data_IF_861949525002
#
_entry.id   IF_861949525002
#
_cell.length_a   1.000
_cell.length_b   1.000
_cell.length_c   1.000
_cell.angle_alpha   90.00
_cell.angle_beta   90.00
_cell.angle_gamma   90.00
#
_symmetry.space_group_name_H-M   'P 1'
#
loop_
_entity.id
_entity.type
_entity.pdbx_description
1 polymer ?
#
# COMPACT_ATOMS: atom_id res chain seq x y z
N UNK A 1 -8.42 -22.88 -9.48
CA UNK A 1 -8.88 -21.99 -9.93
C UNK A 1 -7.93 -21.10 -10.86
N UNK A 2 -8.88 -20.74 -12.13
CA UNK A 2 -7.94 -19.97 -13.57
C UNK A 2 -7.05 -18.93 -12.62
N UNK A 3 -5.80 -18.91 -13.08
CA UNK A 3 -5.19 -17.87 -12.08
C UNK A 3 -5.49 -16.47 -12.87
N UNK A 4 -6.26 -15.65 -12.37
CA UNK A 4 -6.52 -14.23 -12.71
C UNK A 4 -5.54 -13.75 -12.58
N UNK A 5 -4.68 -13.37 -13.65
CA UNK A 5 -3.31 -12.08 -14.11
C UNK A 5 -3.77 -10.96 -14.28
N UNK A 6 -4.93 -10.27 -13.88
CA UNK A 6 -5.15 -8.86 -14.24
C UNK A 6 -4.83 -7.90 -12.65
N UNK A 7 -4.47 -7.15 -12.80
CA UNK A 7 -4.11 -6.23 -12.09
C UNK A 7 -5.27 -4.74 -12.40
N UNK A 8 -5.62 -4.50 -11.30
CA UNK A 8 -6.32 -2.49 -11.61
C UNK A 8 -5.21 -1.84 -10.72
N UNK A 9 -5.41 -1.06 -11.72
CA UNK A 9 -3.81 0.47 -11.57
C UNK A 9 -5.18 1.32 -11.38
N UNK A 10 -5.12 2.33 -10.49
CA UNK A 10 -5.79 3.88 -10.23
C UNK A 10 -4.78 4.69 -9.75
N UNK A 11 -4.64 5.59 -11.27
CA UNK A 11 -3.14 6.58 -11.41
C UNK A 11 -3.73 7.28 -10.11
N UNK A 12 -4.71 7.94 -9.55
CA UNK A 12 -5.02 8.62 -8.59
C UNK A 12 -5.12 10.26 -9.15
N UNK A 13 -4.28 11.34 -8.37
CA UNK A 13 -4.85 12.81 -8.71
C UNK A 13 -4.56 12.79 -9.85
N UNK A 14 -5.42 13.37 -10.82
CA UNK A 14 -5.36 13.61 -12.31
C UNK A 14 -3.99 14.68 -12.99
N UNK A 15 -4.37 15.59 -11.43
CA UNK A 15 -3.47 16.95 -11.86
C UNK A 15 -1.79 16.47 -11.36
N UNK A 16 -1.38 15.46 -10.76
CA UNK A 16 -0.53 14.96 -10.06
C UNK A 16 0.57 13.87 -10.97
N UNK A 17 1.56 13.31 -10.47
CA UNK A 17 2.55 12.55 -11.53
C UNK A 17 1.98 11.04 -11.31
N UNK A 18 0.93 10.87 -10.93
CA UNK A 18 0.26 9.34 -11.36
C UNK A 18 0.00 8.89 -12.54
N UNK A 19 -0.72 10.07 -13.10
CA UNK A 19 -0.56 9.76 -14.63
C UNK A 19 0.80 9.28 -15.23
N UNK A 20 1.69 10.16 -15.40
CA UNK A 20 3.34 10.26 -15.62
C UNK A 20 3.75 8.84 -15.28
N UNK A 21 3.56 8.13 -14.19
CA UNK A 21 4.11 7.36 -13.38
C UNK A 21 3.54 5.92 -14.19
N UNK A 22 2.13 5.97 -14.33
CA UNK A 22 1.68 5.07 -15.43
C UNK A 22 1.74 5.00 -16.80
N UNK A 23 2.00 6.05 -17.40
CA UNK A 23 2.38 6.29 -18.61
C UNK A 23 4.20 5.33 -18.82
N UNK A 24 4.70 5.82 -17.60
CA UNK A 24 6.01 5.52 -17.97
C UNK A 24 6.19 3.84 -17.30
N UNK A 25 5.35 3.21 -16.49
CA UNK A 25 5.21 1.68 -16.82
C UNK A 25 4.53 1.01 -17.70
N UNK A 26 4.27 1.92 -18.44
CA UNK A 26 3.93 1.21 -20.09
C UNK A 26 4.54 0.93 -20.83
N UNK A 27 6.14 1.73 -20.91
CA UNK A 27 7.21 1.48 -21.41
C UNK A 27 7.74 0.48 -21.41
N UNK A 28 7.77 -0.54 -20.99
CA UNK A 28 7.84 -2.39 -20.11
C UNK A 28 7.03 -3.43 -20.28
N UNK A 29 7.51 -4.31 -21.03
CA UNK A 29 6.77 -5.79 -20.63
C UNK A 29 6.49 -5.64 -19.25
N UNK A 30 5.19 -6.53 -19.22
CA UNK A 30 5.11 -7.33 -17.75
C UNK A 30 4.00 -8.30 -17.70
N UNK A 31 3.98 -9.32 -16.94
CA UNK A 31 3.73 -10.86 -17.29
C UNK A 31 2.18 -10.70 -16.85
N UNK A 32 2.00 -9.45 -16.35
CA UNK A 32 0.33 -9.37 -16.09
C UNK A 32 -0.66 -8.77 -16.64
N UNK A 33 -1.59 -8.64 -17.13
CA UNK A 33 -2.58 -7.90 -17.81
C UNK A 33 -2.49 -6.34 -17.01
N UNK A 34 -2.31 -5.04 -17.00
CA UNK A 34 -2.15 -3.99 -16.42
C UNK A 34 -3.26 -3.25 -16.99
N UNK A 35 -4.68 -3.11 -15.93
CA UNK A 35 -5.93 -2.55 -16.20
C UNK A 35 -5.59 -1.64 -15.50
N UNK A 36 -5.83 -0.52 -16.35
CA UNK A 36 -6.23 1.00 -15.67
C UNK A 36 -7.25 1.79 -15.97
N UNK A 37 -7.83 1.65 -14.53
CA UNK A 37 -8.67 2.89 -14.28
C UNK A 37 -8.86 4.36 -14.24
N UNK A 38 -9.38 5.19 -15.33
CA UNK A 38 -8.59 5.96 -15.57
C UNK A 38 -9.43 6.50 -16.66
N UNK A 39 -9.46 8.23 -16.82
CA UNK A 39 -9.81 8.73 -18.06
C UNK A 39 -8.42 8.61 -19.20
N UNK A 40 -8.85 7.67 -20.19
CA UNK A 40 -8.21 7.56 -21.81
C UNK A 40 -7.31 8.73 -21.91
N UNK A 41 -7.78 9.39 -22.07
CA UNK A 41 -7.76 11.20 -22.87
C UNK A 41 -6.91 11.89 -21.62
N UNK A 42 -6.93 11.73 -20.54
CA UNK A 42 -5.52 12.21 -19.50
C UNK A 42 -4.29 11.06 -19.75
N UNK A 43 -4.44 10.16 -20.32
CA UNK A 43 -3.33 9.06 -20.31
C UNK A 43 -2.77 9.13 -21.61
N UNK A 44 -3.32 9.60 -22.65
CA UNK A 44 -3.14 10.28 -24.18
C UNK A 44 -2.21 11.19 -23.65
N UNK A 45 -3.12 12.43 -23.26
CA UNK A 45 -2.62 13.88 -23.36
C UNK A 45 -1.35 13.86 -22.52
N UNK A 46 -0.89 13.15 -21.33
CA UNK A 46 0.11 13.09 -19.97
C UNK A 46 1.39 12.02 -21.14
N UNK A 47 1.15 11.50 -21.91
CA UNK A 47 2.09 10.56 -22.97
C UNK A 47 2.76 11.46 -23.99
N UNK A 48 1.54 12.33 -24.73
CA UNK A 48 1.93 13.56 -25.25
C UNK A 48 3.20 14.35 -24.74
N UNK A 49 2.80 14.87 -23.79
CA UNK A 49 3.50 15.63 -23.23
C UNK A 49 4.54 15.18 -22.86
N UNK A 50 5.19 14.15 -22.43
CA UNK A 50 6.33 13.21 -21.95
C UNK A 50 7.07 12.93 -23.14
N UNK A 51 6.73 12.77 -24.44
CA UNK A 51 7.26 12.46 -25.53
C UNK A 51 7.17 10.48 -25.53
N UNK A 52 6.25 9.97 -25.08
CA UNK A 52 6.18 8.60 -24.43
C UNK A 52 4.70 8.14 -25.67
N UNK A 53 5.48 6.85 -26.23
CA UNK A 53 4.43 6.05 -27.10
C UNK A 53 3.73 5.59 -26.30
N UNK A 54 2.05 5.89 -26.38
CA UNK A 54 1.54 5.35 -26.13
C UNK A 54 0.15 4.70 -26.35
N UNK A 55 -0.54 3.35 -26.31
CA UNK A 55 -1.80 2.50 -27.15
C UNK A 55 -2.45 2.32 -25.93
N UNK A 56 -3.88 2.47 -26.00
CA UNK A 56 -4.57 2.24 -25.26
C UNK A 56 -5.63 0.85 -25.45
N UNK A 57 -5.73 -0.33 -25.42
CA UNK A 57 -6.54 -1.65 -25.91
C UNK A 57 -7.57 -1.24 -24.44
N UNK A 58 -9.06 -1.38 -25.21
CA UNK A 58 -10.44 -1.38 -24.04
C UNK A 58 -10.03 -2.74 -23.16
N UNK A 59 -10.58 -2.62 -21.79
CA UNK A 59 -10.91 -3.48 -21.25
C UNK A 59 -11.78 -4.25 -21.62
N UNK A 60 -11.75 -5.55 -21.92
CA UNK A 60 -12.82 -6.12 -21.84
C UNK A 60 -12.82 -8.33 -21.04
N UNK A 61 -13.29 -7.60 -19.93
CA UNK A 61 -13.68 -8.90 -19.06
C UNK A 61 -13.71 -10.30 -19.40
N UNK A 62 -14.52 -10.24 -20.22
CA UNK A 62 -14.84 -11.88 -21.36
C UNK A 62 -13.94 -12.35 -22.06
N UNK A 63 -12.80 -11.65 -22.07
CA UNK A 63 -11.71 -11.85 -22.89
C UNK A 63 -10.27 -12.47 -21.71
N UNK A 64 -9.59 -13.80 -22.10
CA UNK A 64 -8.60 -13.96 -21.42
C UNK A 64 -7.54 -12.78 -21.19
N UNK A 65 -6.94 -12.28 -19.65
CA UNK A 65 -5.94 -12.02 -19.32
C UNK A 65 -4.79 -11.86 -20.54
N UNK A 66 -4.40 -10.91 -21.00
CA UNK A 66 -3.10 -10.99 -21.88
C UNK A 66 -1.86 -10.59 -20.81
N UNK A 67 -0.52 -11.01 -21.17
CA UNK A 67 0.64 -10.01 -20.31
C UNK A 67 0.34 -8.78 -21.14
N UNK A 68 0.59 -7.55 -20.39
CA UNK A 68 1.04 -6.05 -20.83
C UNK A 68 2.26 -6.11 -21.75
N UNK A 69 1.88 -5.21 -23.49
CA UNK A 69 3.32 -5.43 -23.88
C UNK A 69 3.71 -3.30 -23.50
N UNK A 70 4.67 -3.38 -23.62
CA UNK A 70 5.63 -2.08 -23.96
C UNK A 70 4.96 -1.09 -25.12
N UNK A 71 4.69 -0.06 -24.53
CA UNK A 71 4.46 1.17 -25.36
C UNK A 71 2.60 0.73 -25.08
N UNK A 72 2.01 0.47 -24.24
CA UNK A 72 0.44 -0.39 -23.82
C UNK A 72 -0.01 -0.78 -22.47
N UNK A 73 -1.68 -0.15 -22.29
CA UNK A 73 -2.32 -0.30 -21.51
C UNK A 73 -3.85 -0.87 -21.58
N UNK A 74 -4.05 -1.57 -20.69
CA UNK A 74 -5.87 -2.08 -20.87
C UNK A 74 -6.21 -0.91 -20.05
N UNK A 75 -7.26 -0.13 -20.59
CA UNK A 75 -7.86 0.97 -20.26
C UNK A 75 -9.20 0.65 -19.77
N UNK A 76 -9.86 0.70 -18.39
CA UNK A 76 -10.67 0.84 -17.89
C UNK A 76 -11.88 1.97 -17.50
N UNK A 77 -12.16 2.52 -18.62
CA UNK A 77 -12.20 3.92 -18.80
C UNK A 77 -13.13 4.62 -17.53
N UNK A 78 -12.88 5.64 -17.22
CA UNK A 78 -13.99 6.73 -15.87
C UNK A 78 -13.18 8.59 -16.60
N UNK A 79 -14.29 9.04 -17.18
CA UNK A 79 -13.66 10.37 -17.44
C UNK A 79 -13.54 11.21 -16.67
N UNK A 80 -13.15 12.39 -16.63
CA UNK A 80 -12.90 13.19 -15.87
C UNK A 80 -14.02 14.51 -16.11
N UNK A 81 -14.68 15.00 -14.93
CA UNK A 81 -15.25 15.96 -15.02
C UNK A 81 -15.19 17.17 -15.25
N UNK A 82 -13.71 17.99 -15.45
CA UNK A 82 -12.89 18.84 -16.38
C UNK A 82 -11.81 18.61 -16.82
N UNK A 83 -11.28 19.67 -18.01
CA UNK A 83 -9.76 19.33 -18.31
C UNK A 83 -9.01 19.17 -17.21
N UNK A 84 -7.76 18.92 -17.40
CA UNK A 84 -6.84 18.77 -16.58
C UNK A 84 -5.56 18.97 -17.01
N UNK A 85 -4.87 20.43 -16.03
CA UNK A 85 -4.07 21.10 -16.10
C UNK A 85 -3.06 19.92 -15.26
N UNK A 86 -1.33 19.99 -15.62
CA UNK A 86 -0.63 19.15 -14.77
C UNK A 86 -0.50 20.22 -13.90
N UNK A 87 -0.15 19.90 -12.60
CA UNK A 87 0.15 20.80 -11.19
C UNK A 87 -0.86 21.57 -10.92
N UNK A 88 -2.13 21.15 -11.75
CA UNK A 88 -3.36 22.52 -11.27
C UNK A 88 -4.11 21.81 -10.68
N UNK A 89 -4.61 21.82 -9.44
CA UNK A 89 -5.37 20.61 -8.44
C UNK A 89 -6.83 21.43 -8.87
N UNK A 90 -8.12 20.41 -9.11
CA UNK A 90 -9.64 20.71 -9.44
C UNK A 90 -10.44 20.28 -8.97
N UNK A 91 -11.27 20.65 -7.69
CA UNK A 91 -12.16 20.34 -6.91
C UNK A 91 -13.34 19.29 -7.92
N UNK A 92 -13.90 19.80 -9.13
CA UNK A 92 -14.61 18.98 -9.70
C UNK A 92 -14.22 17.64 -10.53
N UNK A 93 -12.78 17.46 -10.09
CA UNK A 93 -12.43 16.20 -10.84
C UNK A 93 -11.95 15.02 -9.50
N UNK A 94 -12.60 15.75 -7.93
CA UNK A 94 -12.69 14.60 -6.64
C UNK A 94 -13.73 13.88 -6.95
N UNK A 95 -14.61 13.74 -7.97
CA UNK A 95 -15.73 12.78 -7.81
C UNK A 95 -15.21 11.50 -9.20
N UNK A 96 -13.78 11.85 -9.72
CA UNK A 96 -13.28 11.05 -10.82
C UNK A 96 -12.77 9.99 -10.08
N UNK A 97 -11.56 10.68 -9.05
CA UNK A 97 -10.74 10.13 -8.19
C UNK A 97 -11.68 8.82 -7.68
N UNK A 98 -12.39 9.58 -6.68
CA UNK A 98 -13.81 8.34 -6.21
C UNK A 98 -13.99 7.63 -6.88
N UNK A 99 -14.27 7.74 -7.96
CA UNK A 99 -15.38 6.72 -8.97
C UNK A 99 -13.96 5.87 -9.49
N UNK A 100 -12.35 6.37 -9.92
CA UNK A 100 -11.63 5.09 -10.27
C UNK A 100 -11.51 4.33 -8.70
N UNK A 101 -11.65 4.74 -7.55
CA UNK A 101 -10.92 4.08 -6.08
C UNK A 101 -12.19 3.35 -6.17
N UNK A 102 -13.06 3.53 -6.40
CA UNK A 102 -14.90 2.27 -5.69
C UNK A 102 -14.52 1.55 -7.03
N UNK A 103 -14.53 1.60 -8.35
CA UNK A 103 -14.78 0.78 -9.12
C UNK A 103 -13.45 -0.20 -9.57
N UNK A 104 -12.58 0.28 -8.64
CA UNK A 104 -11.32 -0.58 -8.84
C UNK A 104 -10.93 -1.81 -7.67
N UNK A 105 -12.12 -1.13 -6.14
CA UNK A 105 -12.06 -1.67 -5.33
C UNK A 105 -13.24 -2.71 -5.25
N UNK A 106 -14.02 -2.35 -6.18
CA UNK A 106 -15.23 -3.65 -6.37
C UNK A 106 -15.06 -4.77 -7.42
N UNK A 107 -13.56 -4.55 -8.23
CA UNK A 107 -13.47 -5.31 -9.02
C UNK A 107 -12.71 -6.34 -8.17
N UNK A 108 -11.58 -5.61 -7.41
CA UNK A 108 -10.99 -6.89 -6.46
C UNK A 108 -12.21 -7.24 -5.45
N UNK A 109 -12.74 -7.16 -4.95
CA UNK A 109 -14.07 -7.98 -4.30
C UNK A 109 -14.86 -8.87 -4.93
N UNK A 110 -15.25 -8.58 -5.96
CA UNK A 110 -15.74 -9.62 -7.37
C UNK A 110 -14.72 -10.49 -8.07
N UNK A 111 -13.73 -10.36 -7.03
CA UNK A 111 -12.49 -11.31 -7.94
C UNK A 111 -12.47 -11.01 -9.54
N UNK A 112 -12.60 -9.47 -10.04
CA UNK A 112 -12.24 -9.06 -11.41
C UNK A 112 -10.84 -9.04 -11.71
N UNK A 113 -10.59 -8.11 -10.72
CA UNK A 113 -8.93 -7.98 -10.63
C UNK A 113 -8.01 -8.92 -9.08
N UNK A 114 -7.12 -9.42 -9.31
CA UNK A 114 -5.86 -10.12 -8.25
C UNK A 114 -5.11 -8.99 -7.38
N UNK A 115 -5.24 -7.72 -7.88
CA UNK A 115 -4.53 -7.03 -6.87
C UNK A 115 -4.79 -5.38 -7.57
N UNK A 116 -4.80 -4.66 -6.53
CA UNK A 116 -4.75 -3.12 -6.71
C UNK A 116 -3.87 -2.81 -6.32
N UNK A 117 -3.01 -1.59 -7.75
CA UNK A 117 -2.48 -0.56 -7.38
C UNK A 117 -2.60 1.07 -7.26
N UNK A 118 -2.45 1.18 -6.37
CA UNK A 118 -2.25 3.10 -6.59
C UNK A 118 -1.37 3.80 -6.73
N UNK A 119 -1.57 5.07 -7.48
CA UNK A 119 -0.76 5.81 -7.17
C UNK A 119 -1.42 6.77 -6.23
N UNK A 120 -0.88 8.16 -6.27
CA UNK A 120 -0.82 9.11 -5.34
C UNK A 120 -2.66 10.35 -5.75
N UNK A 121 -3.06 10.04 -4.35
CA UNK A 121 -4.10 10.69 -4.26
C UNK A 121 -3.95 12.51 -3.32
N UNK A 122 -4.77 13.59 -3.85
CA UNK A 122 -4.45 14.65 -3.20
C UNK A 122 -5.77 14.31 -1.92
N UNK A 123 -5.47 14.04 -0.97
CA UNK A 123 -6.61 14.68 0.47
C UNK A 123 -7.03 16.25 0.45
N UNK A 124 -6.85 17.16 0.49
CA UNK A 124 -7.14 18.35 0.35
C UNK A 124 -7.91 18.74 -0.37
N UNK A 125 -8.20 18.36 -2.01
CA UNK A 125 -8.82 18.69 -3.03
C UNK A 125 -10.09 18.32 -3.06
N UNK A 126 -10.35 16.97 -2.18
CA UNK A 126 -11.39 15.97 -2.46
C UNK A 126 -11.91 16.47 -1.30
N UNK A 127 -11.37 16.54 -0.22
CA UNK A 127 -12.34 17.45 1.02
C UNK A 127 -12.55 18.89 0.98
N UNK A 128 -11.91 19.60 -0.06
CA UNK A 128 -12.55 20.82 -0.34
C UNK A 128 -13.44 20.62 -1.58
N UNK A 129 -13.98 19.53 -2.06
CA UNK A 129 -14.81 19.77 -3.05
C UNK A 129 -16.35 18.78 -1.57
N UNK A 130 -16.06 19.22 -0.86
CA UNK A 130 -17.23 18.64 0.52
C UNK A 130 -17.14 17.35 0.50
N UNK A 131 -16.47 16.33 0.19
CA UNK A 131 -16.15 14.89 0.20
C UNK A 131 -15.55 14.31 1.40
N UNK A 132 -15.88 13.94 2.44
CA UNK A 132 -15.06 13.53 3.75
C UNK A 132 -14.23 12.21 3.26
N UNK A 133 -12.73 12.30 3.14
CA UNK A 133 -11.78 11.62 2.76
C UNK A 133 -10.49 11.97 3.45
N UNK A 134 -10.40 10.48 4.14
CA UNK A 134 -9.10 10.66 5.55
C UNK A 134 -7.94 10.39 4.42
N UNK A 135 -8.30 9.00 3.47
CA UNK A 135 -6.85 7.98 2.74
C UNK A 135 -7.52 6.72 2.16
N UNK A 136 -6.96 6.79 1.20
CA UNK A 136 -7.09 5.54 0.53
C UNK A 136 -7.19 4.28 1.40
N UNK A 137 -6.13 3.76 2.76
CA UNK A 137 -6.95 2.99 3.44
C UNK A 137 -8.32 2.70 4.20
N UNK A 138 -8.60 3.97 4.68
CA UNK A 138 -10.02 4.09 5.20
C UNK A 138 -10.79 3.88 4.01
N UNK A 139 -10.85 4.51 2.60
CA UNK A 139 -11.87 4.15 1.71
C UNK A 139 -12.03 3.17 1.39
N UNK A 140 -11.12 2.04 1.01
CA UNK A 140 -10.84 1.18 1.06
C UNK A 140 -11.66 -0.12 1.97
N UNK A 141 -11.00 -0.11 3.01
CA UNK A 141 -11.30 -0.68 4.45
C UNK A 141 -12.98 -0.31 4.61
N UNK A 142 -13.67 0.70 4.33
CA UNK A 142 -14.93 1.14 4.62
C UNK A 142 -15.59 0.73 3.85
N UNK A 143 -15.33 0.45 2.02
CA UNK A 143 -16.11 0.17 0.94
C UNK A 143 -16.11 -1.57 1.06
N UNK A 144 -14.94 -1.98 1.83
CA UNK A 144 -14.69 -3.63 2.06
C UNK A 144 -15.98 -4.49 2.78
N UNK A 145 -16.53 -3.08 3.54
CA UNK A 145 -17.64 -3.67 4.64
C UNK A 145 -16.68 -3.55 6.27
N UNK A 146 -16.12 -2.82 6.45
CA UNK A 146 -15.65 -2.01 7.46
C UNK A 146 -14.19 -3.02 7.73
N UNK A 147 -13.14 -3.73 7.26
CA UNK A 147 -12.40 -4.51 7.38
C UNK A 147 -11.29 -3.59 8.47
N UNK A 148 -10.80 -4.28 9.53
CA UNK A 148 -9.73 -3.42 9.96
C UNK A 148 -8.65 -3.80 9.20
N UNK A 149 -7.63 -2.97 9.35
CA UNK A 149 -6.16 -2.81 8.42
C UNK A 149 -5.43 -2.50 9.07
N UNK A 150 -3.92 -3.21 8.67
CA UNK A 150 -2.99 -2.86 9.15
C UNK A 150 -2.25 -1.96 8.01
N UNK A 151 -1.20 -1.65 8.35
CA UNK A 151 -0.02 -0.72 7.29
C UNK A 151 1.06 -1.21 7.51
N UNK A 152 1.31 -1.81 6.13
CA UNK A 152 2.62 -2.34 6.11
C UNK A 152 3.52 -1.46 5.25
N UNK A 153 5.07 -0.94 5.80
CA UNK A 153 5.84 -0.67 4.61
C UNK A 153 6.83 -1.79 4.24
N UNK A 154 7.28 -2.03 3.04
CA UNK A 154 7.89 -3.15 2.27
C UNK A 154 9.20 -2.34 1.31
N UNK A 155 9.91 -3.27 2.08
CA UNK A 155 11.36 -3.01 0.61
C UNK A 155 11.31 -4.30 0.32
N UNK A 156 12.46 -4.58 -0.59
CA UNK A 156 12.58 -6.13 -1.04
C UNK A 156 13.34 -7.14 0.46
N UNK A 157 13.66 -6.97 1.11
CA UNK A 157 14.62 -7.56 2.34
C UNK A 157 14.08 -6.76 3.63
N UNK A 158 12.92 -5.82 3.73
CA UNK A 158 12.02 -5.33 5.01
C UNK A 158 11.19 -5.15 4.74
N UNK A 159 10.14 -5.65 5.77
CA UNK A 159 8.96 -5.75 6.16
C UNK A 159 8.51 -4.83 7.87
N UNK A 160 8.08 -4.07 7.45
CA UNK A 160 7.54 -2.78 8.66
C UNK A 160 6.13 -2.59 9.29
N UNK A 161 5.40 -3.87 9.60
CA UNK A 161 4.21 -3.19 10.24
C UNK A 161 4.01 -2.48 11.13
N UNK A 162 2.86 -1.48 11.32
CA UNK A 162 2.70 -0.10 12.38
C UNK A 162 1.76 -0.74 13.22
N UNK A 163 1.44 -0.84 14.47
CA UNK A 163 0.59 -0.65 16.04
C UNK A 163 -0.40 0.23 15.45
N UNK A 164 0.10 1.61 14.95
CA UNK A 164 -0.40 2.60 14.89
C UNK A 164 -0.41 3.67 14.16
N UNK A 165 -0.93 4.33 12.95
CA UNK A 165 -0.32 4.87 11.40
C UNK A 165 -0.16 6.35 12.55
N UNK A 166 -1.26 7.20 11.63
CA UNK A 166 -0.96 8.81 11.93
C UNK A 166 -1.85 9.14 13.23
N UNK A 167 -1.70 8.96 14.11
CA UNK A 167 -1.87 9.61 15.31
C UNK A 167 -0.79 10.78 15.83
N UNK A 168 -1.05 11.57 16.67
CA UNK A 168 -0.10 12.55 17.28
C UNK A 168 0.33 11.55 18.56
N UNK A 169 2.01 11.94 18.28
CA UNK A 169 2.92 10.95 19.58
C UNK A 169 2.39 11.21 20.40
N UNK A 170 1.44 11.97 21.68
CA UNK A 170 1.21 12.11 22.61
C UNK A 170 -0.35 10.67 22.74
N UNK A 171 -0.68 10.41 22.14
CA UNK A 171 -1.86 9.45 21.61
C UNK A 171 -1.40 8.01 21.61
N UNK A 172 -0.26 7.98 21.04
CA UNK A 172 0.36 6.73 21.07
C UNK A 172 0.03 5.55 22.13
N UNK A 173 0.74 6.39 23.60
CA UNK A 173 0.71 5.50 24.62
C UNK A 173 -0.44 4.88 24.87
N UNK A 174 -1.93 5.01 24.74
CA UNK A 174 -3.00 5.02 25.01
C UNK A 174 -3.85 4.36 23.84
N UNK A 175 -3.22 4.59 22.57
CA UNK A 175 -3.88 3.49 21.66
C UNK A 175 -3.03 1.94 21.50
N UNK A 176 -2.15 2.23 22.30
CA UNK A 176 -1.69 0.49 22.34
C UNK A 176 -2.14 -0.47 23.26
N UNK A 177 -3.23 -0.58 23.21
CA UNK A 177 -4.09 -1.33 23.78
C UNK A 177 -3.89 -3.51 23.48
N UNK A 178 -4.76 -4.10 24.68
CA UNK A 178 -4.31 -5.47 24.18
C UNK A 178 -5.21 -6.20 23.12
N UNK A 179 -6.51 -5.46 23.02
CA UNK A 179 -7.40 -5.42 21.64
C UNK A 179 -6.36 -4.83 20.08
N UNK A 180 -6.27 -3.94 20.43
CA UNK A 180 -4.90 -3.43 19.44
C UNK A 180 -4.15 -4.11 18.96
N UNK A 181 -3.02 -5.02 19.70
CA UNK A 181 -2.31 -5.96 19.74
C UNK A 181 -2.42 -7.20 19.02
N UNK A 182 -3.77 -7.65 19.60
CA UNK A 182 -4.31 -8.72 19.32
C UNK A 182 -4.95 -8.71 17.69
N UNK A 183 -5.51 -7.52 17.28
CA UNK A 183 -6.03 -7.52 16.19
C UNK A 183 -5.29 -7.19 14.86
N UNK A 184 -4.12 -6.32 15.00
CA UNK A 184 -2.93 -5.66 14.17
C UNK A 184 -2.37 -7.33 14.08
N UNK A 185 -1.39 -8.03 14.91
CA UNK A 185 -0.47 -9.31 15.08
C UNK A 185 -1.46 -10.55 14.33
N UNK A 186 -2.79 -10.46 14.33
CA UNK A 186 -3.59 -11.78 14.06
C UNK A 186 -3.53 -11.48 11.64
N UNK A 187 -3.73 -10.01 12.21
CA UNK A 187 -3.94 -9.40 11.05
C UNK A 187 -2.27 -9.70 10.00
N UNK A 188 -1.43 -9.34 10.58
CA UNK A 188 -0.28 -9.56 10.32
C UNK A 188 0.12 -10.79 10.17
N UNK A 189 -0.02 -11.80 10.81
CA UNK A 189 0.12 -13.41 10.70
C UNK A 189 -0.40 -13.78 9.50
N UNK A 190 -1.67 -13.56 9.80
CA UNK A 190 -2.71 -14.26 8.38
C UNK A 190 -1.87 -13.59 7.26
N UNK A 191 -2.21 -12.26 6.90
CA UNK A 191 -1.61 -11.69 5.46
C UNK A 191 -0.33 -12.34 5.21
N UNK A 192 1.05 -12.29 6.14
CA UNK A 192 2.11 -13.11 5.93
C UNK A 192 2.27 -14.88 5.19
N UNK A 193 0.94 -15.14 6.03
CA UNK A 193 0.49 -16.34 5.55
C UNK A 193 -0.22 -16.90 4.13
N UNK A 194 -1.30 -15.81 3.72
CA UNK A 194 -1.93 -15.78 2.84
C UNK A 194 -1.49 -15.13 1.57
N UNK A 195 -0.42 -14.00 1.96
CA UNK A 195 -0.66 -13.06 0.69
C UNK A 195 1.15 -13.59 1.01
N UNK A 196 1.59 -13.80 1.24
CA UNK A 196 3.45 -13.63 1.65
C UNK A 196 3.81 -14.96 0.95
N UNK A 197 3.28 -16.36 1.49
CA UNK A 197 3.21 -17.89 1.38
C UNK A 197 4.57 -17.96 2.34
N UNK A 198 4.38 -17.35 3.69
CA UNK A 198 5.20 -17.67 4.61
C UNK A 198 4.34 -18.56 5.55
N UNK A 199 4.42 -19.95 5.77
CA UNK A 199 3.84 -20.30 6.26
C UNK A 199 4.00 -20.92 7.70
N UNK A 200 4.93 -20.38 8.17
CA UNK A 200 5.06 -20.11 9.53
C UNK A 200 6.20 -18.68 9.80
N UNK A 201 5.44 -17.49 9.78
CA UNK A 201 5.72 -16.42 10.43
C UNK A 201 6.54 -15.62 11.58
N UNK A 202 7.59 -15.35 11.04
CA UNK A 202 8.51 -15.01 12.35
C UNK A 202 8.18 -13.54 12.25
N UNK A 203 7.70 -13.32 13.53
CA UNK A 203 7.31 -11.70 13.88
C UNK A 203 7.94 -11.06 14.91
N UNK A 204 9.08 -9.82 14.27
CA UNK A 204 9.84 -9.29 15.93
C UNK A 204 8.94 -8.52 16.13
N UNK A 205 8.78 -7.94 17.20
CA UNK A 205 7.85 -7.05 17.78
C UNK A 205 8.67 -5.67 18.76
N UNK A 206 8.44 -4.41 18.20
CA UNK A 206 9.18 -3.67 19.33
C UNK A 206 8.40 -3.58 20.20
N UNK A 207 8.87 -2.88 21.49
CA UNK A 207 8.59 -2.02 22.88
C UNK A 207 8.08 -1.03 22.56
N UNK A 208 7.25 -0.24 22.93
CA UNK A 208 6.65 1.08 22.71
C UNK A 208 7.95 2.11 23.28
N UNK A 209 8.11 1.59 24.72
CA UNK A 209 9.13 2.64 25.32
C UNK A 209 10.52 2.34 24.99
N UNK A 210 11.25 3.60 24.89
CA UNK A 210 12.98 3.23 24.78
C UNK A 210 13.34 1.93 25.94
N UNK A 211 13.84 1.42 25.22
CA UNK A 211 15.20 -0.20 26.05
C UNK A 211 13.92 -1.13 26.36
N UNK A 212 12.74 -1.19 25.48
CA UNK A 212 11.30 -1.89 25.86
C UNK A 212 11.21 -1.84 27.49
N UNK A 213 10.66 -0.85 27.93
CA UNK A 213 10.73 -0.23 28.86
C UNK A 213 11.40 -0.58 30.57
N UNK A 214 12.79 -1.19 30.19
CA UNK A 214 14.03 -1.36 31.08
C UNK A 214 13.14 -1.75 32.33
N UNK A 215 12.50 -3.22 32.08
CA UNK A 215 12.10 -3.68 33.19
C UNK A 215 10.62 -3.09 34.08
N UNK A 216 10.09 -2.05 33.64
CA UNK A 216 9.26 -0.98 34.21
C UNK A 216 9.66 0.32 34.83
N UNK A 217 10.77 0.37 34.41
CA UNK A 217 12.23 2.12 34.95
C UNK A 217 11.59 3.29 33.90
N UNK A 218 12.02 3.05 32.87
CA UNK A 218 11.01 3.78 31.55
C UNK A 218 9.81 3.33 30.60
N UNK A 219 8.66 3.23 31.64
CA UNK A 219 7.45 2.98 31.07
C UNK A 219 6.97 1.24 31.95
N UNK A 220 5.67 1.00 31.30
CA UNK A 220 5.12 0.27 31.60
C UNK A 220 4.15 -0.60 30.94
N UNK A 221 3.93 -0.46 29.58
CA UNK A 221 3.52 -0.41 28.64
C UNK A 221 3.95 -2.11 28.24
N UNK A 222 5.15 -2.47 28.30
CA UNK A 222 5.50 -3.67 27.80
C UNK A 222 4.96 -4.62 29.04
N UNK A 223 5.41 -3.90 30.56
CA UNK A 223 4.55 -5.30 31.17
C UNK A 223 2.97 -5.27 31.47
N UNK A 224 2.14 -4.06 31.18
CA UNK A 224 0.61 -4.43 31.50
C UNK A 224 0.22 -4.48 30.40
N UNK A 225 0.78 -4.33 28.92
CA UNK A 225 -0.26 -4.67 27.68
C UNK A 225 0.70 -5.61 27.06
N UNK A 226 1.83 -5.13 26.45
CA UNK A 226 2.31 -5.67 25.05
C UNK A 226 2.77 -7.12 25.31
N UNK A 227 3.89 -7.44 26.68
CA UNK A 227 4.06 -8.70 27.31
C UNK A 227 2.68 -9.72 27.38
N UNK A 228 1.70 -9.29 27.90
CA UNK A 228 0.95 -10.26 27.89
C UNK A 228 -0.11 -10.45 26.75
N UNK A 229 -0.26 -9.57 25.90
CA UNK A 229 -0.87 -9.72 24.71
C UNK A 229 0.37 -10.82 23.40
N UNK A 230 1.30 -10.77 23.71
CA UNK A 230 2.36 -11.72 23.07
C UNK A 230 2.48 -12.64 23.37
N UNK A 231 2.34 -12.86 24.83
CA UNK A 231 2.20 -14.37 25.42
C UNK A 231 0.75 -15.36 24.88
N UNK A 232 0.12 -14.25 24.96
CA UNK A 232 -1.50 -14.86 24.95
C UNK A 232 -1.37 -14.90 23.13
N UNK A 233 -0.79 -14.53 22.47
CA UNK A 233 -0.73 -15.17 20.93
C UNK A 233 0.70 -16.15 20.79
N UNK A 234 1.16 -16.31 21.21
CA UNK A 234 2.57 -17.17 21.42
C UNK A 234 1.77 -18.46 21.39
N UNK A 235 0.66 -19.20 22.95
CA UNK A 235 -0.44 -19.90 22.69
C UNK A 235 -1.19 -20.26 22.09
N UNK A 236 -1.62 -19.52 21.25
CA UNK A 236 -1.95 -19.74 19.74
C UNK A 236 -0.95 -20.03 18.70
N UNK A 237 -0.01 -20.11 18.92
CA UNK A 237 1.33 -20.60 17.88
C UNK A 237 1.94 -19.84 17.07
N UNK A 238 1.72 -18.45 16.94
CA UNK A 238 2.07 -17.42 16.31
C UNK A 238 3.50 -17.03 16.96
N UNK A 239 4.41 -17.23 15.93
CA UNK A 239 6.12 -17.39 16.44
C UNK A 239 6.21 -15.87 16.70
N UNK A 240 6.70 -15.10 18.03
CA UNK A 240 6.72 -14.01 18.27
C UNK A 240 8.06 -13.71 18.71
N UNK A 241 8.91 -12.94 18.81
CA UNK A 241 10.42 -12.17 19.23
C UNK A 241 9.63 -11.12 19.63
N UNK A 242 10.19 -10.52 21.06
CA UNK A 242 9.85 -9.30 21.66
C UNK A 242 8.90 -9.36 22.75
N UNK A 243 8.74 -8.13 23.32
CA UNK A 243 9.04 -6.61 22.89
C UNK A 243 10.39 -6.94 22.94
N UNK A 244 11.02 -6.25 22.17
CA UNK A 244 12.74 -5.61 21.77
C UNK A 244 13.01 -4.24 21.83
N UNK A 245 13.79 -3.57 22.61
CA UNK A 245 14.16 -2.18 22.11
C UNK A 245 14.30 -2.41 20.84
N UNK A 246 13.91 -1.02 20.03
CA UNK A 246 13.45 -0.84 18.62
C UNK A 246 15.00 -0.63 17.86
N UNK A 247 15.80 0.40 18.68
CA UNK A 247 17.30 0.51 18.50
C UNK A 247 18.36 -0.84 18.15
N UNK A 248 17.98 -1.68 19.00
CA UNK A 248 18.55 -2.98 19.35
C UNK A 248 18.13 -4.03 17.87
N UNK A 249 16.25 -4.12 17.72
CA UNK A 249 15.69 -4.79 16.83
C UNK A 249 16.02 -4.70 15.17
N UNK A 250 16.11 -3.49 14.99
CA UNK A 250 16.54 -2.68 13.84
C UNK A 250 18.29 -2.90 13.19
N UNK A 251 18.67 -3.79 13.91
CA UNK A 251 20.19 -4.13 13.50
C UNK A 251 20.03 -5.46 12.52
N UNK A 252 21.00 -5.38 11.45
CA UNK A 252 20.91 -6.92 10.13
C UNK A 252 21.00 -7.95 11.24
N UNK A 253 21.80 -8.18 12.31
CA UNK A 253 21.71 -9.51 12.78
C UNK A 253 20.52 -9.62 13.68
N UNK A 254 19.49 -9.30 13.74
CA UNK A 254 18.06 -9.75 14.34
C UNK A 254 17.31 -9.64 12.95
N UNK A 255 17.32 -8.59 11.89
CA UNK A 255 16.09 -8.71 10.95
C UNK A 255 16.31 -9.99 9.86
N UNK A 256 17.39 -10.45 9.70
CA UNK A 256 18.18 -11.61 8.82
C UNK A 256 16.90 -12.77 9.01
N UNK A 257 16.74 -12.63 10.66
CA UNK A 257 15.49 -14.12 10.82
C UNK A 257 13.92 -13.55 11.06
N UNK A 258 13.82 -12.09 11.09
CA UNK A 258 12.50 -11.81 10.48
C UNK A 258 12.02 -11.69 9.61
N UNK A 259 10.33 -12.29 9.57
CA UNK A 259 9.80 -12.22 8.29
C UNK A 259 8.88 -10.56 8.13
N UNK A 260 8.74 -10.17 9.41
CA UNK A 260 8.14 -8.63 9.33
C UNK A 260 8.22 -8.12 10.77
N UNK A 261 9.04 -6.93 10.72
CA UNK A 261 9.03 -6.08 12.02
C UNK A 261 7.66 -5.53 12.86
N UNK A 262 6.90 -5.45 13.76
CA UNK A 262 5.64 -4.91 13.94
C UNK A 262 6.77 -3.21 14.97
N UNK A 263 6.07 -2.23 14.49
CA UNK A 263 6.91 -1.32 15.19
C UNK A 263 5.38 -0.68 16.23
N UNK A 264 5.71 -0.08 17.16
CA UNK A 264 4.53 0.36 17.87
C UNK A 264 4.06 1.82 17.28
N UNK A 265 4.91 2.54 16.61
CA UNK A 265 4.23 4.03 16.04
C UNK A 265 4.85 4.10 14.92
N UNK A 266 4.56 5.23 13.77
CA UNK A 266 5.06 5.60 12.55
C UNK A 266 6.37 5.85 12.58
N UNK A 267 6.53 6.41 13.56
CA UNK A 267 8.27 6.88 13.30
C UNK A 267 9.33 5.99 13.69
N UNK A 268 9.16 5.08 14.51
CA UNK A 268 9.86 4.17 15.19
C UNK A 268 9.90 2.92 14.27
N UNK A 269 9.71 2.75 13.14
CA UNK A 269 10.09 2.09 12.14
C UNK A 269 10.25 2.30 10.84
N UNK A 270 9.70 3.18 10.40
CA UNK A 270 9.65 3.62 9.01
C UNK A 270 11.01 4.78 9.07
N UNK A 271 11.81 5.18 9.51
CA UNK A 271 12.90 6.27 9.52
C UNK A 271 13.83 5.13 8.87
N UNK A 272 14.30 3.95 9.86
CA UNK A 272 14.92 3.18 9.51
C UNK A 272 14.86 2.22 7.55
N UNK A 273 13.61 2.04 7.71
CA UNK A 273 12.94 1.29 6.32
C UNK A 273 13.38 2.42 5.04
N UNK A 274 12.93 3.81 5.22
CA UNK A 274 13.40 4.76 3.96
C UNK A 274 14.64 4.53 4.05
N UNK A 275 15.64 4.54 4.65
CA UNK A 275 16.84 4.98 4.35
C UNK A 275 17.62 3.26 4.14
N UNK A 276 16.89 2.57 4.43
CA UNK A 276 17.20 1.12 3.82
C UNK A 276 16.85 1.55 1.86
N UNK A 277 15.97 1.56 2.07
CA UNK A 277 14.88 1.82 0.83
C UNK A 277 14.99 2.48 -0.33
N UNK A 278 15.68 3.59 -0.22
CA UNK A 278 16.10 4.45 -1.28
C UNK A 278 15.13 4.53 -2.47
N UNK A 279 13.80 5.14 -1.94
CA UNK A 279 12.74 5.30 -2.64
C UNK A 279 12.19 4.11 -3.23
N UNK A 280 12.38 2.71 -3.18
CA UNK A 280 11.61 1.88 -3.58
C UNK A 280 11.24 1.02 -2.71
N UNK A 281 10.39 1.72 -1.12
CA UNK A 281 9.71 1.85 -0.43
C UNK A 281 7.93 1.35 -1.41
N UNK A 282 7.21 0.88 -0.51
CA UNK A 282 5.81 0.17 -0.54
C UNK A 282 5.09 0.10 0.40
N UNK A 283 4.06 0.71 0.21
CA UNK A 283 2.79 0.30 1.06
C UNK A 283 1.66 -0.33 0.87
N UNK A 284 1.59 -1.37 1.57
CA UNK A 284 0.81 -2.70 1.48
C UNK A 284 -0.26 -2.15 2.70
N UNK A 285 -1.27 -2.72 2.57
CA UNK A 285 -2.38 -2.17 3.18
C UNK A 285 -2.93 -4.09 3.83
N UNK A 286 -2.61 -4.55 4.66
CA UNK A 286 -3.23 -5.68 5.27
C UNK A 286 -5.02 -5.74 5.98
N UNK A 287 -5.61 -6.78 5.84
CA UNK A 287 -6.27 -7.02 6.52
C UNK A 287 -7.60 -7.00 5.53
N UNK A 288 -7.47 -6.37 4.20
CA UNK A 288 -8.10 -6.19 3.23
C UNK A 288 -8.59 -7.95 2.68
N UNK A 289 -9.64 -8.30 2.16
CA UNK A 289 -9.91 -9.05 1.41
C UNK A 289 -9.10 -9.68 -0.06
N UNK A 290 -8.52 -8.68 -0.27
CA UNK A 290 -7.75 -8.43 -1.59
C UNK A 290 -6.32 -7.91 -1.45
N UNK A 291 -5.22 -8.26 -2.32
CA UNK A 291 -4.07 -7.93 -2.39
C UNK A 291 -4.13 -5.89 -2.35
N UNK A 292 -3.41 -5.22 -2.19
CA UNK A 292 -3.14 -3.95 -2.33
C UNK A 292 -2.20 -3.49 -2.03
N UNK A 293 -1.63 -2.36 -3.23
CA UNK A 293 -0.29 -2.18 -2.83
C UNK A 293 -0.43 -0.64 -3.19
N UNK A 294 1.16 0.11 -3.11
CA UNK A 294 0.38 1.41 -3.30
C UNK A 294 2.38 2.31 -2.69
N UNK A 295 1.99 3.26 -4.02
CA UNK A 295 3.10 3.80 -3.93
C UNK A 295 3.55 4.54 -2.75
N UNK A 296 4.60 5.23 -2.14
CA UNK A 296 5.39 5.74 -1.06
C UNK A 296 5.71 7.28 -1.36
N UNK A 297 4.97 7.92 -2.40
CA UNK A 297 5.70 9.50 -1.96
C UNK A 297 3.93 9.86 -2.54
N UNK A 298 3.86 10.94 -2.17
CA UNK A 298 2.74 11.84 -2.41
C UNK A 298 2.23 11.98 -4.22
N UNK A 299 1.47 13.27 -4.44
CA UNK A 299 1.20 13.26 -5.76
C UNK A 299 2.35 14.53 -6.82
N UNK A 300 3.07 15.30 -6.27
CA UNK A 300 4.53 15.83 -6.33
C UNK A 300 3.58 16.48 -7.73
N UNK A 301 2.70 17.37 -7.31
CA UNK A 301 2.07 18.31 -8.71
C UNK A 301 3.23 18.87 -9.02
N UNK A 302 4.19 19.65 -8.76
CA UNK A 302 5.33 20.77 -9.46
C UNK A 302 6.22 19.79 -10.43
N UNK A 303 5.73 18.58 -10.39
CA UNK A 303 6.57 17.70 -11.04
C UNK A 303 5.75 17.13 -12.45
N UNK A 304 4.52 17.21 -12.55
CA UNK A 304 3.44 16.17 -12.93
C UNK A 304 3.72 17.42 -14.62
N UNK A 305 4.05 15.96 -15.55
CA UNK A 305 3.99 16.66 -17.00
C UNK A 305 5.61 16.74 -17.34
N UNK A 306 6.28 17.23 -16.33
CA UNK A 306 7.85 17.50 -16.47
C UNK A 306 8.46 15.99 -17.16
N UNK A 307 8.36 15.09 -17.04
CA UNK A 307 9.68 13.85 -17.25
C UNK A 307 10.53 13.88 -16.15
N UNK A 308 10.35 14.43 -14.94
CA UNK A 308 11.18 13.82 -13.71
C UNK A 308 10.90 12.95 -12.82
N UNK A 309 9.23 12.51 -12.65
CA UNK A 309 9.07 11.52 -11.59
C UNK A 309 9.64 10.58 -11.99
N UNK A 310 10.51 10.03 -10.65
CA UNK A 310 10.88 8.62 -11.15
C UNK A 310 9.99 7.71 -10.52
N UNK A 311 9.79 6.38 -11.43
CA UNK A 311 8.63 5.16 -11.86
C UNK A 311 9.14 3.95 -10.37
N UNK A 312 10.36 4.09 -9.70
CA UNK A 312 10.81 3.42 -8.85
C UNK A 312 9.80 2.84 -7.53
N UNK A 313 9.14 3.65 -7.22
CA UNK A 313 8.17 3.29 -6.03
C UNK A 313 7.24 2.66 -6.54
N UNK A 314 6.26 3.08 -7.89
CA UNK A 314 5.11 2.12 -8.48
C UNK A 314 5.82 1.46 -9.18
N UNK A 315 7.24 0.79 -9.82
CA UNK A 315 7.53 -0.47 -10.48
C UNK A 315 7.40 -1.77 -9.47
N UNK A 316 8.28 -0.68 -7.90
CA UNK A 316 7.97 -2.28 -6.77
C UNK A 316 7.15 -2.23 -5.88
N UNK A 317 6.07 -1.31 -6.46
CA UNK A 317 4.52 -1.57 -5.61
C UNK A 317 4.07 -2.43 -6.51
N UNK A 318 4.08 -2.48 -7.79
CA UNK A 318 3.43 -3.71 -8.76
C UNK A 318 3.91 -4.42 -9.00
N UNK A 319 5.55 -5.02 -9.08
CA UNK A 319 6.19 -5.48 -9.14
C UNK A 319 5.98 -7.03 -7.50
N UNK A 320 5.55 -6.03 -6.20
CA UNK A 320 5.37 -6.69 -5.34
C UNK A 320 3.82 -7.43 -5.26
N UNK A 321 3.02 -6.49 -5.92
CA UNK A 321 2.03 -6.88 -6.23
C UNK A 321 1.48 -8.89 -6.97
N UNK A 322 2.34 -8.45 -7.97
CA UNK A 322 2.58 -9.91 -8.58
C UNK A 322 3.16 -10.80 -7.78
N UNK A 323 4.36 -10.52 -7.19
CA UNK A 323 4.95 -11.85 -6.44
C UNK A 323 3.53 -11.90 -5.41
N UNK A 324 3.22 -11.33 -4.60
CA UNK A 324 1.91 -11.58 -3.64
C UNK A 324 0.74 -12.71 -4.53
N UNK A 325 0.20 -12.06 -5.73
CA UNK A 325 -0.28 -13.07 -6.33
C UNK A 325 -0.17 -14.29 -6.83
N UNK A 326 1.37 -14.48 -7.29
CA UNK A 326 2.19 -16.08 -6.95
C UNK A 326 1.78 -16.45 -5.82
N UNK A 327 1.99 -16.50 -4.92
CA UNK A 327 2.73 -16.80 -3.74
C UNK A 327 1.04 -16.86 -3.04
N UNK A 328 0.01 -15.85 -3.28
CA UNK A 328 -1.30 -16.91 -3.00
C UNK A 328 -2.37 -17.75 -4.05
N UNK A 329 -1.90 -18.12 -5.07
CA UNK A 329 -2.22 -19.35 -5.98
C UNK A 329 -1.39 -20.52 -5.91
N UNK A 330 0.24 -20.60 -5.29
CA UNK A 330 0.68 -21.43 -4.69
C UNK A 330 0.13 -22.69 -3.70
#
# INVERSE_FOLDING_TARGET
MRSNTRVVITPGEPAGIGPDLTVQLAQQNWPVELVVCASPALLQQRAAQLGLPLTLRNYQPGVAAQPQQAGTLTILPIETAQPVTPGELCVANSDYVLSTLARACDGCLSGEFAALITGPVHKGVINDAGIAFTGHTEFFADRAGGHRVVMMLATESLRVALATTHLPLKAVSDAVTRECLHEVITILHHDLQQKFAIAEPHIYVCGLNPHAGESGHMGREEIDVIIPALNELRQQGIQLTGPLPADTLFQPKYLQYADAVLAMYHDQGLPVLKFQGFGRAVNITLGLPFIRTSVDHGTALELAGLGQAEPGSFITALNLAITMIKSSNE
#
